data_IF_604075785551
#
_entry.id   IF_604075785551
#
_cell.length_a   1.000
_cell.length_b   1.000
_cell.length_c   1.000
_cell.angle_alpha   90.00
_cell.angle_beta   90.00
_cell.angle_gamma   90.00
#
_symmetry.space_group_name_H-M   'P 1'
#
loop_
_entity.id
_entity.type
_entity.pdbx_description
1 polymer ?
#
# COMPACT_ATOMS: atom_id res chain seq x y z
N UNK A 1 58.36 18.44 2.37
CA UNK A 1 57.51 19.74 1.84
C UNK A 1 55.82 18.87 1.16
N UNK A 2 54.69 18.94 1.98
CA UNK A 2 53.44 18.34 1.13
C UNK A 2 52.96 19.71 0.52
N UNK A 3 52.40 20.20 -0.51
CA UNK A 3 51.74 20.88 -1.37
C UNK A 3 50.62 21.19 -0.90
N UNK A 4 49.86 22.50 -0.38
CA UNK A 4 49.00 22.73 -0.02
C UNK A 4 47.72 22.42 -1.06
N UNK A 5 48.07 22.90 -2.22
CA UNK A 5 46.85 22.09 -3.53
C UNK A 5 46.40 20.77 -3.28
N UNK A 6 47.05 20.02 -2.39
CA UNK A 6 46.50 18.52 -2.53
C UNK A 6 45.58 18.52 -1.85
N UNK A 7 45.71 19.09 -0.27
CA UNK A 7 44.80 18.99 0.38
C UNK A 7 43.85 19.40 0.00
N UNK A 8 43.20 21.20 -0.34
CA UNK A 8 42.47 21.81 -1.27
C UNK A 8 41.49 20.46 -1.68
N UNK A 9 42.16 19.86 -3.05
CA UNK A 9 41.69 18.97 -3.60
C UNK A 9 41.24 17.63 -2.89
N UNK A 10 41.24 17.29 -2.18
CA UNK A 10 41.11 15.83 -1.12
C UNK A 10 39.71 16.77 -0.20
N UNK A 11 39.82 17.70 0.48
CA UNK A 11 38.77 17.92 0.90
C UNK A 11 37.46 17.86 0.24
N UNK A 12 37.38 18.94 -1.30
CA UNK A 12 36.49 18.90 -2.36
C UNK A 12 35.74 17.57 -2.75
N UNK A 13 36.55 16.73 -2.95
CA UNK A 13 36.67 15.67 -3.25
C UNK A 13 35.40 14.95 -2.10
N UNK A 14 35.86 14.79 -0.97
CA UNK A 14 35.03 14.22 0.24
C UNK A 14 33.87 14.46 0.32
N UNK A 15 33.62 15.74 0.57
CA UNK A 15 32.87 16.85 0.73
C UNK A 15 31.68 16.31 -0.44
N UNK A 16 31.98 16.02 -1.79
CA UNK A 16 31.13 15.65 -2.66
C UNK A 16 30.68 14.43 -2.62
N UNK A 17 31.61 13.70 -2.51
CA UNK A 17 31.21 11.90 -2.44
C UNK A 17 30.20 12.01 -1.01
N UNK A 18 30.11 12.83 0.13
CA UNK A 18 29.26 12.57 1.25
C UNK A 18 27.79 13.18 0.89
N UNK A 19 27.90 13.87 -0.04
CA UNK A 19 26.54 14.66 -0.27
C UNK A 19 26.08 13.65 -1.64
N UNK A 20 27.00 13.15 -2.19
CA UNK A 20 26.16 12.00 -3.72
C UNK A 20 26.10 10.88 -3.59
N UNK A 21 26.50 10.25 -2.25
CA UNK A 21 26.32 9.07 -2.17
C UNK A 21 24.79 8.51 -1.37
N UNK A 22 24.86 9.38 -0.48
CA UNK A 22 23.13 9.65 0.60
C UNK A 22 21.84 9.42 -1.02
N UNK A 23 22.42 10.79 -1.81
CA UNK A 23 21.33 11.15 -2.89
C UNK A 23 21.24 9.53 -3.76
N UNK A 24 21.90 9.22 -4.33
CA UNK A 24 21.79 8.24 -5.11
C UNK A 24 21.09 7.13 -4.24
N UNK A 25 21.40 6.76 -2.65
CA UNK A 25 21.06 5.19 -2.02
C UNK A 25 19.55 6.05 -1.87
N UNK A 26 19.18 6.98 -1.72
CA UNK A 26 17.83 7.08 -1.05
C UNK A 26 16.98 7.03 -2.69
N UNK A 27 17.60 7.42 -3.64
CA UNK A 27 17.07 7.57 -5.20
C UNK A 27 16.59 6.45 -5.28
N UNK A 28 17.63 5.51 -5.00
CA UNK A 28 17.86 3.93 -5.45
C UNK A 28 16.40 3.10 -4.37
N UNK A 29 16.52 3.34 -3.50
CA UNK A 29 15.22 3.40 -2.09
C UNK A 29 13.85 3.85 -2.83
N UNK A 30 13.87 5.03 -3.07
CA UNK A 30 12.57 5.17 -3.83
C UNK A 30 12.03 4.48 -4.95
N UNK A 31 12.96 3.95 -5.98
CA UNK A 31 12.73 3.79 -7.16
C UNK A 31 12.99 1.96 -7.03
N UNK A 32 12.65 1.70 -5.55
CA UNK A 32 12.88 -0.17 -5.32
C UNK A 32 11.45 -0.08 -4.95
N UNK A 33 11.14 1.29 -3.86
CA UNK A 33 9.74 1.12 -3.62
C UNK A 33 9.04 1.00 -4.19
N UNK A 34 8.79 1.98 -4.93
CA UNK A 34 7.78 2.65 -6.26
C UNK A 34 8.06 2.18 -7.20
N UNK A 35 7.55 1.20 -8.60
CA UNK A 35 7.35 1.14 -9.33
C UNK A 35 6.23 1.72 -10.40
N UNK A 36 6.42 2.52 -11.25
CA UNK A 36 5.53 3.55 -11.88
C UNK A 36 5.55 3.14 -13.13
N UNK A 37 4.59 2.72 -13.52
CA UNK A 37 4.61 2.74 -15.11
C UNK A 37 3.74 3.78 -16.17
N UNK A 38 4.16 4.10 -17.53
CA UNK A 38 3.30 5.25 -18.04
C UNK A 38 1.99 5.15 -18.23
N UNK A 39 1.36 3.56 -17.93
CA UNK A 39 0.06 3.60 -17.78
C UNK A 39 -1.16 3.98 -17.14
N UNK A 40 -0.31 4.61 -15.98
CA UNK A 40 -0.74 5.23 -14.64
C UNK A 40 -0.66 4.28 -13.45
N UNK A 41 -0.57 3.25 -13.28
CA UNK A 41 -0.08 1.78 -12.77
C UNK A 41 1.21 2.06 -11.88
N UNK A 42 0.70 2.36 -10.54
CA UNK A 42 1.91 2.16 -9.51
C UNK A 42 2.15 0.90 -8.74
N UNK A 43 3.29 -0.03 -8.32
CA UNK A 43 3.35 -1.09 -7.59
C UNK A 43 4.42 -0.44 -6.98
N UNK A 44 3.31 -0.64 -5.42
CA UNK A 44 4.47 -0.25 -4.23
C UNK A 44 4.53 -1.47 -3.47
N UNK A 45 6.12 -1.73 -3.29
CA UNK A 45 6.61 -2.89 -2.71
C UNK A 45 6.95 -2.47 -1.26
N UNK A 46 6.35 -3.10 -0.13
CA UNK A 46 6.14 -3.12 1.36
C UNK A 46 7.15 -3.14 1.84
N UNK A 47 8.49 -3.88 1.06
CA UNK A 47 9.66 -4.28 2.18
C UNK A 47 10.76 -2.57 2.36
N UNK A 48 10.80 -2.67 3.81
CA UNK A 48 11.19 -1.16 4.29
C UNK A 48 10.26 -0.16 4.10
N UNK A 49 8.79 -0.44 4.05
CA UNK A 49 8.39 0.76 3.75
C UNK A 49 6.80 1.05 5.08
N UNK A 50 7.64 0.66 5.76
CA UNK A 50 6.62 0.94 7.17
C UNK A 50 7.06 1.80 7.88
N UNK A 51 6.25 2.15 9.28
CA UNK A 51 5.78 3.26 10.23
C UNK A 51 5.72 4.48 9.72
N UNK A 52 5.67 5.02 10.91
CA UNK A 52 4.83 6.83 10.72
C UNK A 52 3.29 6.85 11.45
N UNK A 53 2.93 7.78 11.53
CA UNK A 53 1.74 8.23 12.54
C UNK A 53 0.55 7.73 11.49
N UNK A 54 -0.35 6.35 12.48
CA UNK A 54 -1.36 5.82 12.28
C UNK A 54 -2.53 5.96 12.23
N UNK A 55 -2.65 7.61 11.39
CA UNK A 55 -3.56 8.33 11.57
C UNK A 55 -4.06 8.64 10.03
N UNK A 56 -5.69 8.95 9.48
CA UNK A 56 -5.84 8.64 8.20
C UNK A 56 -5.57 9.91 7.55
N UNK A 57 -5.67 11.39 8.47
CA UNK A 57 -5.18 12.39 7.61
C UNK A 57 -3.57 12.74 7.66
N UNK A 58 -2.91 11.73 7.80
CA UNK A 58 -1.29 11.33 7.25
C UNK A 58 -0.88 10.72 5.89
N UNK A 59 0.08 10.72 5.59
CA UNK A 59 0.57 10.09 4.51
C UNK A 59 1.56 8.74 5.07
N UNK A 60 0.82 7.73 4.32
CA UNK A 60 1.43 6.75 4.63
C UNK A 60 2.99 6.27 3.82
N UNK A 61 3.91 5.02 4.18
CA UNK A 61 4.78 4.70 3.28
C UNK A 61 4.20 4.03 2.19
N UNK A 62 3.20 3.19 2.40
CA UNK A 62 2.43 2.25 1.48
C UNK A 62 0.81 2.93 1.48
N UNK A 63 0.72 4.19 0.63
CA UNK A 63 -0.54 4.59 0.28
C UNK A 63 -0.28 5.23 -1.66
N UNK A 64 -1.42 4.83 -2.12
CA UNK A 64 -1.54 5.32 -3.32
C UNK A 64 -1.56 6.28 -3.78
N UNK A 65 -0.87 7.04 -4.68
CA UNK A 65 -0.77 8.67 -5.32
C UNK A 65 -1.97 8.89 -5.53
N UNK A 66 -2.11 10.49 -5.71
CA UNK A 66 -3.17 11.29 -6.08
C UNK A 66 -4.17 10.78 -7.26
N UNK A 67 -5.13 10.58 -6.92
CA UNK A 67 -6.56 9.66 -8.41
C UNK A 67 -5.97 8.60 -8.14
N UNK A 68 -4.76 7.98 -7.72
CA UNK A 68 -5.01 6.16 -7.56
C UNK A 68 -5.80 5.76 -6.34
N UNK A 69 -6.48 4.19 -6.71
CA UNK A 69 -6.96 3.51 -5.71
C UNK A 69 -6.15 2.59 -5.35
N UNK A 70 -5.80 1.37 -4.58
CA UNK A 70 -5.52 0.32 -4.57
C UNK A 70 -6.31 -1.09 -5.39
N UNK A 71 -6.14 -1.17 -6.52
CA UNK A 71 -6.62 -2.41 -7.05
C UNK A 71 -6.31 -3.88 -6.60
N UNK A 72 -5.23 -3.90 -6.28
CA UNK A 72 -4.46 -5.36 -5.76
C UNK A 72 -3.36 -5.46 -5.09
N UNK A 73 -2.88 -7.03 -4.24
CA UNK A 73 -2.07 -6.80 -3.47
C UNK A 73 -1.57 -8.26 -4.22
N UNK A 74 -0.27 -8.41 -3.81
CA UNK A 74 0.88 -9.17 -4.21
C UNK A 74 1.20 -10.01 -3.20
N UNK A 75 1.52 -11.71 -2.70
CA UNK A 75 2.85 -12.49 -2.62
C UNK A 75 3.36 -12.67 -3.62
N UNK A 76 4.67 -13.20 -2.69
CA UNK A 76 5.33 -14.08 -3.57
C UNK A 76 5.32 -15.80 -3.21
N UNK A 77 5.52 -16.15 -2.43
CA UNK A 77 5.75 -17.61 -2.13
C UNK A 77 4.81 -17.91 -0.31
N UNK A 78 4.10 -16.84 0.37
CA UNK A 78 4.27 -17.14 1.09
C UNK A 78 2.41 -17.53 1.72
N UNK A 79 1.50 -17.76 0.99
CA UNK A 79 0.46 -18.31 1.11
C UNK A 79 -0.43 -16.55 1.65
N UNK A 80 -0.40 -16.01 0.97
CA UNK A 80 -0.49 -14.34 1.64
C UNK A 80 -0.59 -14.50 3.51
N UNK A 81 0.18 -14.88 3.44
CA UNK A 81 0.78 -14.45 5.12
C UNK A 81 1.52 -13.40 5.07
N UNK A 82 1.79 -12.57 4.12
CA UNK A 82 2.11 -10.78 3.59
C UNK A 82 1.77 -10.58 2.80
N UNK A 83 1.95 -8.66 2.68
CA UNK A 83 1.86 -8.69 1.42
C UNK A 83 2.83 -7.91 0.80
N UNK A 84 3.33 -8.43 -0.11
CA UNK A 84 4.42 -7.79 -0.87
C UNK A 84 4.82 -6.54 -1.39
N UNK A 85 3.24 -6.57 -2.26
CA UNK A 85 3.67 -5.74 -3.23
C UNK A 85 1.70 -5.28 -2.92
N UNK A 86 1.70 -3.74 -3.11
CA UNK A 86 0.38 -2.82 -3.83
C UNK A 86 0.38 -2.33 -5.04
N UNK A 87 -0.65 -2.95 -5.16
CA UNK A 87 -0.98 -2.23 -7.02
C UNK A 87 -1.62 -1.02 -6.41
N UNK A 88 -1.62 -0.13 -6.95
CA UNK A 88 -2.41 0.97 -7.24
C UNK A 88 -2.66 1.31 -8.84
N UNK A 89 -3.55 2.15 -8.99
CA UNK A 89 -4.01 2.54 -10.10
C UNK A 89 -4.85 3.80 -10.29
N UNK A 90 -4.58 4.65 -11.30
CA UNK A 90 -5.47 5.77 -11.48
C UNK A 90 -6.43 5.36 -12.11
N UNK A 91 -7.59 5.81 -11.17
CA UNK A 91 -9.42 5.61 -11.29
C UNK A 91 -10.07 6.71 -11.48
N UNK A 92 -9.45 8.29 -10.96
CA UNK A 92 -10.47 9.36 -11.11
C UNK A 92 -9.59 10.39 -12.15
N UNK A 93 -9.99 10.20 -13.41
CA UNK A 93 -9.12 11.09 -14.50
C UNK A 93 -9.72 12.67 -14.41
N UNK A 94 -10.71 12.96 -13.43
CA UNK A 94 -11.41 13.83 -13.27
C UNK A 94 -11.47 14.32 -11.61
N UNK A 95 -10.67 13.67 -10.36
CA UNK A 95 -10.45 14.39 -9.79
C UNK A 95 -9.42 15.64 -10.11
N UNK A 96 -9.61 16.84 -9.37
CA UNK A 96 -8.89 18.45 -9.42
C UNK A 96 -6.92 17.63 -8.89
N UNK A 97 -6.38 18.23 -9.62
CA UNK A 97 -4.96 18.05 -9.05
C UNK A 97 -4.44 18.44 -7.83
N UNK A 98 -3.87 17.50 -6.80
CA UNK A 98 -3.82 18.33 -5.26
C UNK A 98 -2.18 18.59 -5.83
N UNK A 99 -1.71 18.96 -6.38
CA UNK A 99 -0.40 19.90 -6.59
C UNK A 99 0.56 19.24 -5.45
N UNK A 100 0.55 17.95 -5.43
CA UNK A 100 1.47 17.00 -4.18
C UNK A 100 0.85 17.24 -2.39
N UNK A 101 -0.21 18.26 -2.33
CA UNK A 101 -0.42 18.39 -1.38
C UNK A 101 -1.39 17.45 -0.63
N UNK A 102 -0.87 16.59 0.44
CA UNK A 102 -1.65 16.14 1.36
C UNK A 102 -2.66 16.24 2.29
N UNK A 103 -4.23 15.65 2.72
CA UNK A 103 -4.10 14.66 2.20
C UNK A 103 -4.79 14.46 0.48
N UNK A 104 -4.57 13.81 -0.20
CA UNK A 104 -5.30 13.44 -1.69
C UNK A 104 -6.62 13.37 -1.91
N UNK A 105 -7.24 12.97 -0.85
CA UNK A 105 -8.86 12.55 -0.89
C UNK A 105 -9.18 13.59 0.35
N UNK A 106 -10.86 13.68 -0.09
CA UNK A 106 -11.24 14.76 1.32
C UNK A 106 -11.65 14.35 2.60
N UNK A 107 -11.98 13.08 2.60
CA UNK A 107 -11.91 12.77 3.90
C UNK A 107 -11.75 10.95 3.83
N UNK A 108 -10.44 10.84 5.16
CA UNK A 108 -9.74 9.77 4.89
C UNK A 108 -9.70 8.83 6.21
N UNK A 109 -10.33 7.89 6.73
CA UNK A 109 -9.91 7.12 8.28
C UNK A 109 -9.32 5.78 7.70
N UNK A 110 -8.61 4.98 9.15
CA UNK A 110 -8.40 4.09 9.50
C UNK A 110 -9.56 2.87 9.84
N UNK A 111 -9.13 1.95 9.32
CA UNK A 111 -9.66 0.66 9.91
C UNK A 111 -8.71 -0.85 9.91
N UNK A 112 -9.08 -1.07 10.53
CA UNK A 112 -8.69 -2.74 11.37
C UNK A 112 -9.23 -3.75 10.39
N UNK A 113 -7.81 -5.25 9.61
CA UNK A 113 -8.34 -5.88 9.09
C UNK A 113 -8.99 -7.12 9.95
N UNK A 114 -8.83 -7.11 11.34
CA UNK A 114 -9.38 -8.33 11.99
C UNK A 114 -10.94 -8.53 12.22
N UNK A 115 -11.49 -7.23 12.24
CA UNK A 115 -13.22 -6.98 12.82
C UNK A 115 -13.17 -5.61 12.12
N UNK A 116 -12.63 -5.22 11.14
CA UNK A 116 -13.50 -4.22 10.41
C UNK A 116 -13.00 -4.50 8.51
N UNK A 117 -13.76 -5.28 7.78
CA UNK A 117 -13.08 -5.95 6.40
C UNK A 117 -13.68 -4.74 5.63
N UNK A 118 -14.47 -4.09 5.51
CA UNK A 118 -14.41 -3.04 4.55
C UNK A 118 -14.71 -1.87 5.02
N UNK A 119 -14.32 -0.89 4.36
CA UNK A 119 -14.14 0.81 4.38
C UNK A 119 -16.00 1.07 4.33
N UNK A 120 -16.74 0.62 3.87
CA UNK A 120 -18.31 1.16 4.46
C UNK A 120 -18.22 0.77 5.55
N UNK A 121 -19.19 1.52 6.90
CA UNK A 121 -19.98 1.37 7.49
C UNK A 121 -21.21 1.80 8.01
N UNK A 122 -22.47 1.26 7.84
CA UNK A 122 -23.55 1.57 7.92
C UNK A 122 -24.05 2.18 9.63
N UNK A 123 -23.34 1.73 10.01
CA UNK A 123 -23.19 3.11 11.78
C UNK A 123 -22.54 4.21 11.40
N UNK A 124 -21.75 4.50 10.63
CA UNK A 124 -20.97 5.74 9.99
C UNK A 124 -20.89 5.97 8.77
N UNK A 125 -22.38 5.95 7.81
CA UNK A 125 -22.54 5.85 6.42
C UNK A 125 -22.05 7.25 5.81
N UNK A 126 -22.27 8.19 6.81
CA UNK A 126 -21.96 9.88 5.99
C UNK A 126 -20.23 9.68 5.51
N UNK A 127 -19.62 9.12 6.82
CA UNK A 127 -18.27 9.22 6.54
C UNK A 127 -17.97 8.33 5.63
N UNK A 128 -18.64 7.27 5.62
CA UNK A 128 -17.89 5.86 5.01
C UNK A 128 -18.63 5.34 3.42
N UNK A 129 -19.57 6.24 2.93
CA UNK A 129 -20.09 5.94 2.00
C UNK A 129 -18.96 6.48 0.76
N UNK A 130 -19.35 5.48 -0.35
CA UNK A 130 -18.46 5.92 -1.56
C UNK A 130 -16.62 6.01 -0.90
N UNK A 131 -16.25 5.04 0.17
CA UNK A 131 -15.20 4.65 0.10
C UNK A 131 -14.11 3.64 -0.29
N UNK A 132 -13.14 3.88 -0.63
CA UNK A 132 -12.16 2.38 -0.69
C UNK A 132 -10.70 2.73 -0.30
N UNK A 133 -9.72 1.67 -0.52
CA UNK A 133 -8.99 1.35 -0.05
C UNK A 133 -7.61 1.83 -0.44
N UNK A 134 -6.73 3.24 -0.27
CA UNK A 134 -5.46 3.59 -0.64
C UNK A 134 -4.42 3.43 -0.17
N UNK A 135 -4.09 2.55 1.64
CA UNK A 135 -3.24 2.09 1.80
C UNK A 135 -3.09 0.91 3.04
N UNK A 136 -1.96 0.97 2.96
CA UNK A 136 -1.61 0.01 4.11
C UNK A 136 -0.81 0.42 5.08
N UNK A 137 -0.75 0.30 6.56
CA UNK A 137 0.17 0.84 7.65
C UNK A 137 0.66 -0.52 8.46
N UNK A 138 1.92 -0.67 8.73
CA UNK A 138 2.42 -1.60 9.63
C UNK A 138 3.73 -0.96 9.77
N UNK A 139 4.21 -1.01 11.13
CA UNK A 139 5.37 -0.97 12.34
C UNK A 139 6.36 -2.32 11.95
N UNK A 140 6.26 -2.90 11.68
CA UNK A 140 7.05 -4.11 10.58
C UNK A 140 7.97 -4.01 9.94
N UNK A 141 9.14 -4.04 9.67
CA UNK A 141 9.98 -4.04 8.32
C UNK A 141 9.50 -4.67 7.19
N UNK A 142 8.48 -5.74 7.18
CA UNK A 142 7.61 -6.04 5.98
C UNK A 142 5.90 -6.29 6.80
N UNK A 143 5.13 -6.09 5.77
CA UNK A 143 3.89 -5.94 6.45
C UNK A 143 3.40 -7.92 6.74
N UNK A 144 3.78 -8.28 7.64
CA UNK A 144 3.22 -9.75 8.29
C UNK A 144 1.88 -9.38 8.57
N UNK A 145 1.29 -11.05 8.83
CA UNK A 145 0.12 -11.16 8.98
C UNK A 145 -0.42 -11.98 9.48
N UNK A 146 0.40 -13.19 9.09
CA UNK A 146 0.85 -14.99 9.90
C UNK A 146 1.48 -14.88 11.80
N UNK A 147 0.42 -14.41 12.61
CA UNK A 147 0.39 -14.30 13.82
C UNK A 147 -0.54 -14.97 14.27
N UNK A 148 -0.45 -16.00 15.03
CA UNK A 148 -0.94 -16.60 15.64
C UNK A 148 -2.36 -16.03 16.86
N UNK A 149 -1.80 -15.01 17.08
CA UNK A 149 -2.36 -14.43 18.10
C UNK A 149 -3.02 -12.96 17.26
N UNK A 150 -4.87 -13.11 17.88
CA UNK A 150 -5.22 -11.92 17.31
C UNK A 150 -4.82 -10.62 17.94
N UNK A 151 -4.17 -9.74 16.64
CA UNK A 151 -2.86 -8.91 17.07
C UNK A 151 -4.01 -7.44 16.34
N UNK A 152 -3.56 -6.38 16.66
CA UNK A 152 -4.76 -5.03 15.84
C UNK A 152 -3.66 -4.11 15.34
N UNK A 153 -2.39 -4.90 14.79
CA UNK A 153 -1.15 -3.91 14.89
C UNK A 153 -1.36 -2.99 12.99
N UNK A 154 -1.82 -4.31 12.25
CA UNK A 154 -1.67 -4.05 10.59
C UNK A 154 -3.01 -3.21 10.47
N UNK A 155 -3.09 -2.07 9.92
CA UNK A 155 -4.62 -1.32 9.87
C UNK A 155 -4.34 -0.77 8.06
N UNK A 156 -5.42 -0.73 7.80
CA UNK A 156 -5.68 0.01 6.31
C UNK A 156 -6.60 1.54 6.20
N UNK A 157 -5.87 2.04 5.53
CA UNK A 157 -6.67 3.61 5.13
C UNK A 157 -7.70 3.16 3.93
N UNK A 158 -8.96 3.84 4.51
CA UNK A 158 -10.10 4.04 3.20
C UNK A 158 -9.90 5.83 2.93
N UNK A 159 -10.38 5.95 2.26
CA UNK A 159 -10.70 7.50 1.97
C UNK A 159 -11.93 7.09 0.83
N UNK A 160 -12.38 8.75 1.21
CA UNK A 160 -13.87 8.56 0.06
C UNK A 160 -13.49 9.03 -1.09
N UNK A 161 -14.23 8.57 -2.18
CA UNK A 161 -13.84 9.41 -3.81
C UNK A 161 -13.98 10.65 -3.95
N UNK A 162 -13.59 11.71 -4.50
CA UNK A 162 -13.53 12.38 -5.12
C UNK A 162 -15.18 13.02 -5.69
N UNK A 163 -15.42 14.33 -5.48
CA UNK A 163 -16.84 14.59 -5.86
C UNK A 163 -17.42 14.25 -7.33
N UNK A 164 -18.62 13.89 -7.51
CA UNK A 164 -18.60 13.42 -8.89
C UNK A 164 -18.71 11.77 -8.84
N UNK A 165 -17.66 10.99 -8.15
CA UNK A 165 -17.77 9.62 -8.28
C UNK A 165 -18.52 8.88 -6.86
N UNK A 166 -19.03 7.83 -7.41
CA UNK A 166 -19.12 6.73 -6.29
C UNK A 166 -18.93 5.38 -6.43
N UNK A 167 -19.05 4.66 -5.33
CA UNK A 167 -19.03 3.50 -5.63
C UNK A 167 -19.32 2.35 -5.46
N UNK A 168 -20.33 1.83 -6.80
CA UNK A 168 -20.83 0.76 -6.67
C UNK A 168 -20.63 -0.52 -6.14
N UNK A 169 -21.46 -0.90 -4.88
CA UNK A 169 -21.61 -1.65 -3.80
C UNK A 169 -22.71 -2.38 -4.63
N UNK A 170 -23.51 -2.82 -5.88
CA UNK A 170 -24.72 -3.56 -6.17
C UNK A 170 -23.56 -4.82 -6.57
N UNK A 171 -22.40 -4.14 -7.81
CA UNK A 171 -21.48 -4.92 -8.47
C UNK A 171 -20.38 -5.19 -7.70
N UNK A 172 -20.53 -5.91 -6.26
CA UNK A 172 -19.25 -6.09 -5.14
C UNK A 172 -18.64 -7.66 -5.66
N UNK A 173 -17.44 -7.42 -6.13
CA UNK A 173 -16.82 -8.93 -6.62
C UNK A 173 -16.16 -9.01 -5.21
N UNK A 174 -16.23 -10.23 -4.42
CA UNK A 174 -15.54 -10.50 -3.53
C UNK A 174 -13.86 -11.27 -4.36
N UNK A 175 -12.82 -11.38 -3.87
CA UNK A 175 -11.97 -11.78 -5.23
C UNK A 175 -10.78 -12.91 -3.84
N UNK A 176 -11.15 -13.80 -3.66
CA UNK A 176 -10.55 -15.13 -2.53
C UNK A 176 -9.19 -15.13 -2.91
N UNK A 177 -8.34 -14.79 -2.20
CA UNK A 177 -6.53 -15.29 -1.82
C UNK A 177 -6.90 -17.05 -2.53
N UNK A 178 -7.68 -17.94 -1.96
CA UNK A 178 -8.07 -19.07 -2.54
C UNK A 178 -8.14 -19.80 -3.32
N UNK A 179 -8.91 -20.71 -3.75
CA UNK A 179 -9.53 -21.52 -4.77
C UNK A 179 -10.73 -22.29 -3.91
N UNK A 180 -11.82 -23.08 -4.70
CA UNK A 180 -12.94 -22.92 -3.83
C UNK A 180 -12.35 -24.57 -2.94
N UNK A 181 -11.24 -25.03 -2.67
CA UNK A 181 -10.63 -26.38 -2.27
C UNK A 181 -9.80 -25.72 -1.39
N UNK A 182 -9.94 -24.43 -1.35
CA UNK A 182 -9.26 -23.88 -0.17
C UNK A 182 -7.37 -23.47 -0.02
N UNK A 183 -6.99 -23.81 -1.49
CA UNK A 183 -5.42 -23.49 -1.81
C UNK A 183 -5.21 -22.44 -1.67
N UNK A 184 -4.43 -21.94 -2.14
CA UNK A 184 -3.95 -20.20 -2.13
C UNK A 184 -3.66 -20.53 -3.90
N UNK A 185 -3.55 -19.07 -4.34
CA UNK A 185 -3.65 -19.62 -5.73
C UNK A 185 -2.26 -18.97 -5.94
N UNK A 186 -1.11 -20.66 -6.15
CA UNK A 186 -0.21 -20.75 -6.60
C UNK A 186 0.56 -20.49 -8.19
N UNK A 187 1.22 -19.41 -7.85
CA UNK A 187 1.86 -19.57 -9.03
C UNK A 187 3.94 -18.93 -8.61
N UNK A 188 4.64 -19.63 -9.13
CA UNK A 188 5.75 -20.41 -8.59
C UNK A 188 6.63 -18.87 -8.04
N UNK A 189 6.68 -18.09 -8.31
CA UNK A 189 7.14 -16.82 -7.82
C UNK A 189 6.34 -15.31 -7.72
N UNK A 190 5.36 -15.36 -8.28
CA UNK A 190 4.43 -14.08 -7.83
C UNK A 190 2.75 -14.35 -7.55
N UNK A 191 2.05 -14.18 -6.36
CA UNK A 191 0.82 -14.13 -6.23
C UNK A 191 0.15 -12.96 -6.42
N UNK A 192 -0.74 -12.61 -7.40
CA UNK A 192 -1.10 -11.31 -7.25
C UNK A 192 -2.96 -11.66 -7.77
N UNK A 193 -3.55 -10.70 -7.01
CA UNK A 193 -4.81 -10.67 -7.01
C UNK A 193 -5.22 -9.63 -6.88
N UNK A 194 -6.37 -9.31 -8.04
CA UNK A 194 -6.03 -7.62 -8.61
C UNK A 194 -7.84 -7.86 -9.31
N UNK A 195 -8.18 -5.84 -9.30
CA UNK A 195 -9.37 -5.66 -9.67
C UNK A 195 -9.00 -5.12 -11.07
N UNK A 196 -10.10 -6.08 -11.94
CA UNK A 196 -9.68 -5.56 -13.29
C UNK A 196 -10.36 -3.84 -13.63
N UNK A 197 -10.00 -2.86 -14.67
CA UNK A 197 -10.13 -1.93 -15.14
C UNK A 197 -11.92 -1.49 -14.37
N UNK A 198 -11.50 -0.01 -14.01
CA UNK A 198 -12.93 0.08 -13.19
C UNK A 198 -13.35 -0.20 -11.60
N UNK A 199 -12.46 -1.21 -11.32
CA UNK A 199 -13.02 -1.61 -9.90
C UNK A 199 -11.58 -1.05 -9.46
N UNK A 200 -12.18 -1.29 -7.35
CA UNK A 200 -11.17 -0.25 -6.79
C UNK A 200 -11.55 -1.72 -5.28
N UNK A 201 -9.99 -1.50 -4.46
CA UNK A 201 -10.60 -2.36 -3.49
C UNK A 201 -11.35 -1.69 -2.17
N UNK A 202 -12.27 -2.03 -2.07
CA UNK A 202 -13.16 -1.61 -0.48
C UNK A 202 -12.80 -2.11 0.34
N UNK A 203 -12.07 -2.71 0.79
CA UNK A 203 -12.07 -3.76 2.10
C UNK A 203 -11.16 -4.67 1.62
N UNK A 204 -10.93 -5.62 2.74
CA UNK A 204 -9.97 -6.67 3.50
C UNK A 204 -9.99 -7.30 5.03
N UNK A 205 -9.90 -8.47 4.40
CA UNK A 205 -9.95 -9.43 5.98
C UNK A 205 -8.41 -10.15 6.51
N UNK A 206 -8.43 -10.58 7.50
CA UNK A 206 -7.53 -11.69 8.32
C UNK A 206 -8.32 -12.60 8.57
N UNK A 207 -8.17 -13.92 8.08
CA UNK A 207 -8.71 -15.23 8.45
C UNK A 207 -7.86 -16.47 8.59
N UNK A 208 -8.36 -16.98 9.85
CA UNK A 208 -7.99 -18.12 10.02
C UNK A 208 -7.58 -19.52 8.60
N UNK A 209 -6.39 -19.77 8.44
CA UNK A 209 -6.88 -20.81 7.66
C UNK A 209 -7.00 -22.06 8.16
N UNK A 210 -7.55 -22.89 7.76
CA UNK A 210 -8.56 -23.80 8.06
C UNK A 210 -7.19 -25.43 8.54
N UNK A 211 -5.75 -25.42 7.74
CA UNK A 211 -5.11 -26.13 7.27
C UNK A 211 -3.93 -25.28 8.16
N UNK A 212 -3.19 -24.53 8.05
CA UNK A 212 -1.96 -24.12 9.04
C UNK A 212 -2.48 -23.41 10.42
N UNK A 213 -3.76 -23.01 10.75
CA UNK A 213 -4.28 -22.20 11.83
C UNK A 213 -3.67 -21.04 12.12
N UNK A 214 -3.07 -20.50 10.72
CA UNK A 214 -2.51 -19.33 11.35
C UNK A 214 -2.97 -17.82 10.38
N UNK A 215 -3.17 -16.44 10.28
CA UNK A 215 -4.13 -15.44 10.11
C UNK A 215 -3.42 -15.43 8.91
N UNK A 216 -4.56 -15.37 7.64
CA UNK A 216 -4.18 -15.22 5.89
C UNK A 216 -5.03 -14.33 5.68
N UNK A 217 -4.60 -13.37 4.96
CA UNK A 217 -4.87 -11.91 4.13
C UNK A 217 -6.32 -12.85 3.23
N UNK A 218 -7.40 -12.34 3.17
CA UNK A 218 -8.67 -12.19 2.30
C UNK A 218 -9.21 -11.17 1.96
N UNK A 219 -9.59 -11.04 0.87
CA UNK A 219 -10.41 -9.89 -0.05
C UNK A 219 -11.36 -9.87 -0.73
#
# INVERSE_FOLDING_TARGET
MGTPKLKTALVFATGIFVIAIPLVLTTNRYYGTYTVFGTGDTIINTFHAHGGLNHGKRRWNVECLDGEAVIGIGDLVDDFQKIVNVWCKFLFPYKPFANGVYPYYPDCFVKNYTFQFYCYSPKYHDNSVDSFVTGFWDDESQFFVNRKIVDDINAYKCCRTPRGYYVDYASCYYMPTRDQYGEYYDATNVMLIYCASGYAMTGIAKKISPFSMDYHIEW
#
